data_IF_948768206345
#
_entry.id   IF_948768206345
#
_cell.length_a   1.000
_cell.length_b   1.000
_cell.length_c   1.000
_cell.angle_alpha   90.00
_cell.angle_beta   90.00
_cell.angle_gamma   90.00
#
_symmetry.space_group_name_H-M   'P 1'
#
loop_
_entity.id
_entity.type
_entity.pdbx_description
1 polymer ?
#
# COMPACT_ATOMS: atom_id res chain seq x y z
N UNK A 1 11.40 -17.21 -13.66
CA UNK A 1 11.56 -17.30 -12.73
C UNK A 1 10.34 -16.61 -12.36
N UNK A 2 8.88 -16.40 -11.86
CA UNK A 2 8.11 -15.52 -11.57
C UNK A 2 8.74 -14.90 -10.33
N UNK A 3 9.06 -13.66 -10.46
CA UNK A 3 8.98 -12.79 -9.11
C UNK A 3 7.60 -12.59 -9.25
N UNK A 4 7.29 -13.18 -8.23
CA UNK A 4 5.46 -12.48 -7.96
C UNK A 4 5.48 -11.47 -6.80
N UNK A 5 6.04 -10.22 -7.42
CA UNK A 5 5.99 -9.21 -6.70
C UNK A 5 4.35 -8.71 -5.97
N UNK A 6 4.56 -9.08 -5.15
CA UNK A 6 3.13 -9.30 -4.32
C UNK A 6 2.66 -7.95 -4.32
N UNK A 7 1.11 -7.76 -4.91
CA UNK A 7 0.54 -6.68 -4.83
C UNK A 7 -0.88 -6.26 -3.61
N UNK A 8 -0.15 -5.19 -2.62
CA UNK A 8 -1.08 -4.97 -1.52
C UNK A 8 -1.95 -4.28 -2.49
N UNK A 9 -3.45 -4.60 -1.89
CA UNK A 9 -4.87 -4.12 -1.62
C UNK A 9 -5.18 -3.55 -0.13
N UNK A 10 -5.44 -2.56 -0.54
CA UNK A 10 -5.70 -1.88 1.22
C UNK A 10 -7.16 -1.02 0.70
N UNK A 11 -8.02 -1.00 1.10
CA UNK A 11 -9.40 -0.55 1.42
C UNK A 11 -9.00 1.02 2.34
N UNK A 12 -8.69 2.27 1.84
CA UNK A 12 -8.28 2.92 2.69
C UNK A 12 -9.54 4.21 2.89
N UNK A 13 -10.13 4.10 1.51
CA UNK A 13 -10.80 5.89 1.09
C UNK A 13 -12.36 5.26 0.74
N UNK A 14 -13.45 6.06 1.28
CA UNK A 14 -14.56 5.55 0.71
C UNK A 14 -14.56 5.16 -0.79
N UNK A 15 -15.64 4.53 -1.71
CA UNK A 15 -15.56 4.27 -2.95
C UNK A 15 -15.91 5.44 -4.01
N UNK A 16 -16.24 6.64 -3.82
CA UNK A 16 -16.13 7.72 -4.01
C UNK A 16 -14.94 8.38 -4.37
N UNK A 17 -13.41 8.39 -3.75
CA UNK A 17 -12.53 8.61 -4.03
C UNK A 17 -11.59 7.52 -4.86
N UNK A 18 -12.20 7.90 -6.24
CA UNK A 18 -11.07 8.03 -6.89
C UNK A 18 -10.57 8.24 -8.09
N UNK A 19 -9.92 9.13 -7.35
CA UNK A 19 -8.91 10.49 -7.85
C UNK A 19 -7.11 10.06 -7.53
N UNK A 20 -6.50 9.82 -8.18
CA UNK A 20 -5.14 9.57 -7.89
C UNK A 20 -4.67 10.92 -7.65
N UNK A 21 -5.06 12.31 -8.03
CA UNK A 21 -4.45 13.58 -7.41
C UNK A 21 -5.82 14.07 -6.25
N UNK A 22 -6.00 12.95 -5.44
CA UNK A 22 -6.57 13.32 -4.28
C UNK A 22 -5.74 13.86 -2.99
N UNK A 23 -6.12 14.96 -2.35
CA UNK A 23 -5.07 15.16 -1.66
C UNK A 23 -4.98 14.14 -0.35
N UNK A 24 -5.87 13.27 -0.11
CA UNK A 24 -5.36 12.24 0.78
C UNK A 24 -4.85 10.81 0.36
N UNK A 25 -4.83 10.92 -0.98
CA UNK A 25 -3.84 9.56 -2.12
C UNK A 25 -2.86 10.29 -2.05
N UNK A 26 -2.69 11.10 -2.25
CA UNK A 26 -0.85 11.83 -2.18
C UNK A 26 -0.19 11.77 -1.31
N UNK A 27 -1.38 12.13 0.33
CA UNK A 27 -0.28 12.00 1.81
C UNK A 27 -0.31 10.15 1.60
N UNK A 28 -0.92 9.35 1.32
CA UNK A 28 -0.34 8.20 1.59
C UNK A 28 0.34 7.37 0.77
N UNK A 29 0.56 7.71 -1.01
CA UNK A 29 1.48 7.56 -1.72
C UNK A 29 2.87 8.36 -1.19
N UNK A 30 3.14 9.29 -0.63
CA UNK A 30 4.09 9.99 0.05
C UNK A 30 4.66 9.37 1.76
N UNK A 31 3.63 8.76 2.08
CA UNK A 31 3.80 8.00 3.31
C UNK A 31 4.48 6.66 2.94
N UNK A 32 3.87 6.22 1.87
CA UNK A 32 4.87 4.36 1.25
C UNK A 32 6.01 4.53 0.60
N UNK A 33 6.09 5.86 -0.09
CA UNK A 33 7.31 6.66 -0.77
C UNK A 33 8.03 6.85 0.61
N UNK A 34 8.08 7.17 2.04
CA UNK A 34 8.45 7.38 3.17
C UNK A 34 9.52 6.23 3.63
N UNK A 35 8.16 4.69 4.04
CA UNK A 35 8.84 3.77 4.20
C UNK A 35 9.56 3.00 3.39
N UNK A 36 9.35 3.14 1.67
CA UNK A 36 9.99 2.70 1.00
C UNK A 36 11.60 3.38 1.17
N UNK A 37 11.49 4.08 1.64
CA UNK A 37 13.10 4.60 1.65
C UNK A 37 13.49 4.07 3.19
N UNK A 38 12.80 4.61 4.22
CA UNK A 38 13.42 3.84 5.18
C UNK A 38 13.99 2.39 5.62
N UNK A 39 13.42 1.73 4.53
CA UNK A 39 13.51 0.02 4.41
C UNK A 39 14.52 0.03 3.20
N UNK A 40 15.12 1.12 2.56
CA UNK A 40 15.87 1.42 1.38
C UNK A 40 15.56 0.20 0.46
N UNK A 41 13.69 0.40 0.21
CA UNK A 41 13.06 0.22 -0.96
C UNK A 41 12.77 1.13 -2.02
N UNK A 42 11.92 0.41 -3.25
CA UNK A 42 11.24 1.19 -4.06
C UNK A 42 9.95 1.13 -4.32
N UNK A 43 8.85 1.61 -4.23
CA UNK A 43 7.03 1.40 -4.66
C UNK A 43 7.22 1.34 -6.22
N UNK A 44 7.30 -0.02 -6.86
CA UNK A 44 7.09 -0.20 -7.85
C UNK A 44 5.77 0.05 -8.56
N UNK A 45 4.72 -0.41 -8.00
CA UNK A 45 3.46 0.17 -8.40
C UNK A 45 2.67 0.68 -7.80
N UNK A 46 1.68 1.20 -7.76
CA UNK A 46 0.79 2.46 -7.28
C UNK A 46 -0.17 2.72 -8.21
N UNK A 47 -2.09 2.29 -7.84
CA UNK A 47 -2.85 2.46 -8.31
C UNK A 47 -4.20 2.59 -7.30
N UNK A 48 -5.19 3.78 -7.67
CA UNK A 48 -5.73 3.79 -6.52
C UNK A 48 -7.37 3.27 -7.70
N UNK A 49 -8.05 2.20 -6.80
CA UNK A 49 -9.13 2.10 -7.75
C UNK A 49 -10.38 1.88 -6.77
N UNK A 50 -11.68 2.89 -7.16
CA UNK A 50 -12.73 3.15 -6.54
C UNK A 50 -12.50 3.50 -4.38
N UNK A 51 -11.48 3.91 -4.22
CA UNK A 51 -10.99 3.82 -2.97
C UNK A 51 -10.16 2.75 -2.06
N UNK A 52 -9.92 2.09 -3.16
CA UNK A 52 -8.65 0.88 -2.68
C UNK A 52 -7.05 1.18 -3.17
N UNK A 53 -6.49 1.13 -2.63
CA UNK A 53 -5.24 1.63 -3.24
C UNK A 53 -4.75 0.22 -3.34
N UNK A 54 -3.73 0.14 -4.30
CA UNK A 54 -3.05 -1.08 -4.60
C UNK A 54 -1.55 -0.93 -5.01
N UNK A 55 -0.39 -1.09 -4.29
CA UNK A 55 0.71 -1.02 -4.64
C UNK A 55 1.24 -1.84 -4.65
N UNK A 56 2.77 -1.59 -4.86
CA UNK A 56 4.05 -3.01 -4.80
C UNK A 56 4.87 -2.35 -4.41
N UNK A 57 6.41 -3.00 -3.74
CA UNK A 57 7.50 -2.71 -3.45
C UNK A 57 8.48 -3.65 -3.86
N UNK A 58 9.61 -2.93 -4.50
CA UNK A 58 10.78 -4.00 -5.19
C UNK A 58 11.27 -5.31 -4.05
N UNK A 59 10.86 -5.15 -2.67
CA UNK A 59 10.99 -6.15 -1.45
C UNK A 59 9.92 -6.38 -0.98
N UNK A 60 9.96 -7.93 -1.49
CA UNK A 60 9.28 -9.09 -0.54
C UNK A 60 9.23 -8.32 0.75
N UNK A 61 10.63 -8.52 1.76
CA UNK A 61 10.43 -8.33 2.91
C UNK A 61 9.91 -6.92 3.75
N UNK A 62 9.97 -6.44 2.92
CA UNK A 62 8.98 -4.80 2.79
C UNK A 62 7.24 -5.04 2.89
N UNK A 63 6.70 -5.83 2.31
CA UNK A 63 5.95 -6.39 1.42
C UNK A 63 5.25 -7.14 2.79
N UNK A 64 6.37 -8.16 3.17
CA UNK A 64 5.54 -9.15 4.58
C UNK A 64 5.47 -8.06 6.01
N UNK A 65 6.27 -6.97 5.60
CA UNK A 65 6.25 -6.53 7.21
C UNK A 65 5.06 -5.05 7.26
N UNK A 66 4.74 -4.54 5.83
CA UNK A 66 3.56 -3.55 5.46
C UNK A 66 2.26 -4.56 5.94
N UNK A 67 2.32 -5.58 5.42
CA UNK A 67 0.98 -6.43 5.36
C UNK A 67 0.63 -6.72 6.72
N UNK A 68 1.87 -7.02 7.43
CA UNK A 68 2.07 -7.63 8.76
C UNK A 68 1.34 -6.27 9.74
N UNK A 69 1.67 -4.97 9.78
CA UNK A 69 1.35 -4.16 10.59
C UNK A 69 -0.29 -3.49 9.86
N UNK A 70 -0.73 -3.74 8.59
CA UNK A 70 -1.81 -4.17 8.23
C UNK A 70 -2.99 -4.51 8.97
N UNK A 71 -2.61 -6.07 8.47
CA UNK A 71 -3.61 -7.10 9.48
C UNK A 71 -2.96 -7.14 11.01
N UNK A 72 -2.31 -6.48 11.40
CA UNK A 72 -2.73 -6.20 12.90
C UNK A 72 -3.39 -5.34 13.31
N UNK A 73 -4.15 -4.40 12.47
CA UNK A 73 -5.47 -3.70 12.65
C UNK A 73 -6.33 -4.38 12.47
N UNK A 74 -6.45 -5.51 12.24
CA UNK A 74 -7.82 -6.64 11.93
C UNK A 74 -7.88 -7.48 12.83
N UNK A 75 -7.22 -7.92 13.95
CA UNK A 75 -7.61 -8.74 14.96
C UNK A 75 -8.18 -7.99 16.19
N UNK A 76 -9.19 -7.51 16.06
CA UNK A 76 -10.55 -6.98 17.72
C UNK A 76 -11.90 -6.86 17.05
N UNK A 77 -12.59 -8.02 16.42
CA UNK A 77 -14.28 -8.80 16.75
C UNK A 77 -13.75 -10.07 15.99
N UNK A 78 -14.32 -11.23 16.51
CA UNK A 78 -14.83 -11.91 17.68
C UNK A 78 -15.09 -12.79 17.11
#
# INVERSE_FOLDING_TARGET
MSEEHGYIEVDLFPSEINDPDHPDVIRFKKLLEDVARDFNCNLTYFELDHGTIIFSFDSDELIAEVLRILRNGQDQTG
#
